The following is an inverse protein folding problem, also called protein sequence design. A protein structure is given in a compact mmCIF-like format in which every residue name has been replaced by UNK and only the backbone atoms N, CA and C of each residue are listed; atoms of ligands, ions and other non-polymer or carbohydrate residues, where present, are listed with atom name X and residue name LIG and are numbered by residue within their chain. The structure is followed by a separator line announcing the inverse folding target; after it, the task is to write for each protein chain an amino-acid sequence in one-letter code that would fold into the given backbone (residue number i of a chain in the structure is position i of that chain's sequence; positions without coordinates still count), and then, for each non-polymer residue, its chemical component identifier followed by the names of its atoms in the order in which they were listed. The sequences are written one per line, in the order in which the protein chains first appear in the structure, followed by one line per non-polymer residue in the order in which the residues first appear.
data_IF_444096068926
#
_entry.id   IF_444096068926
#
_cell.length_a   1.000
_cell.length_b   1.000
_cell.length_c   1.000
_cell.angle_alpha   90.00
_cell.angle_beta   90.00
_cell.angle_gamma   90.00
#
_symmetry.space_group_name_H-M   'P 1'
#
loop_
_entity.id
_entity.type
_entity.pdbx_description
1 polymer ?
#
# COMPACT_ATOMS: atom_id res chain seq x y z
N UNK A 1 12.77 -0.22 12.79
CA UNK A 1 11.39 -1.06 12.25
C UNK A 1 10.95 -0.89 10.82
N UNK A 2 10.69 -2.11 10.23
CA UNK A 2 10.93 -2.39 8.76
C UNK A 2 9.37 -2.39 8.22
N UNK A 3 9.48 -1.54 7.37
CA UNK A 3 7.89 -1.18 6.20
C UNK A 3 8.48 -2.10 5.13
N UNK A 4 6.95 -2.62 4.74
CA UNK A 4 6.86 -3.78 3.93
C UNK A 4 5.90 -3.60 3.19
N UNK A 5 5.45 -3.75 1.65
CA UNK A 5 4.40 -3.56 1.07
C UNK A 5 3.80 -5.36 0.90
N UNK A 6 2.58 -5.45 1.74
CA UNK A 6 2.30 -6.60 1.68
C UNK A 6 1.23 -6.66 0.68
N UNK A 7 1.20 -7.57 -0.49
CA UNK A 7 0.50 -7.31 -1.70
C UNK A 7 -0.80 -8.35 -1.47
N UNK A 8 -0.84 -9.14 -0.41
CA UNK A 8 -2.13 -9.93 0.11
C UNK A 8 -2.17 -11.00 -1.22
N UNK A 9 -1.60 -11.31 -1.96
CA UNK A 9 -2.63 -12.43 -2.96
C UNK A 9 -2.63 -13.78 -2.89
N UNK A 10 -1.36 -14.56 -2.07
CA UNK A 10 -1.70 -15.32 -1.65
C UNK A 10 -2.18 -15.34 -0.10
N UNK A 11 -2.21 -14.35 0.86
CA UNK A 11 -3.07 -14.09 2.00
C UNK A 11 -4.18 -15.60 2.56
N UNK A 12 -4.11 -16.17 3.30
CA UNK A 12 -5.06 -17.42 3.53
C UNK A 12 -6.65 -16.56 3.93
N UNK A 13 -7.56 -16.78 3.52
CA UNK A 13 -8.64 -16.85 4.34
C UNK A 13 -9.51 -15.44 3.61
N UNK A 14 -8.75 -14.73 2.96
CA UNK A 14 -8.81 -13.31 2.64
C UNK A 14 -9.81 -13.35 1.39
N UNK A 15 -11.03 -12.81 0.95
CA UNK A 15 -11.33 -12.71 -0.30
C UNK A 15 -12.73 -11.61 0.16
N UNK A 16 -12.55 -10.46 -0.52
CA UNK A 16 -11.62 -10.24 -1.46
C UNK A 16 -10.04 -9.73 -1.23
N UNK A 17 -8.91 -10.14 -1.85
CA UNK A 17 -7.67 -9.44 -1.83
C UNK A 17 -7.14 -8.63 -1.79
N UNK A 18 -6.49 -7.73 -1.05
CA UNK A 18 -6.71 -6.26 -0.25
C UNK A 18 -4.25 -6.32 -0.13
N UNK A 19 -3.93 -5.19 -0.74
CA UNK A 19 -2.95 -4.92 -0.35
C UNK A 19 -2.51 -3.68 1.04
N UNK A 20 -1.95 -3.63 1.64
CA UNK A 20 -1.48 -3.10 2.59
C UNK A 20 0.07 -2.63 2.75
N UNK A 21 -0.08 -1.23 3.73
CA UNK A 21 2.03 -1.47 3.68
C UNK A 21 1.41 -1.42 5.53
N UNK A 22 2.69 -2.25 5.98
CA UNK A 22 3.00 -2.89 7.16
C UNK A 22 4.11 -2.10 8.10
N UNK A 23 4.55 -1.67 9.01
CA UNK A 23 5.48 -1.45 10.22
C UNK A 23 5.49 -2.44 10.35
N UNK A 24 6.70 -3.28 10.84
CA UNK A 24 7.12 -4.47 11.74
C UNK A 24 8.05 -3.88 12.43
N UNK A 25 7.91 -4.28 14.05
CA UNK A 25 9.28 -4.14 14.85
C UNK A 25 9.82 -5.39 14.98
N UNK A 26 10.87 -5.51 14.28
CA UNK A 26 12.04 -6.83 14.31
C UNK A 26 12.36 -7.07 15.57
N UNK A 27 12.13 -6.67 16.61
CA UNK A 27 12.78 -7.49 17.41
C UNK A 27 11.47 -8.00 18.51
N UNK A 28 9.93 -8.02 18.12
CA UNK A 28 8.80 -8.48 18.86
C UNK A 28 8.35 -9.25 18.01
N UNK A 29 8.55 -9.12 16.56
CA UNK A 29 7.33 -9.84 15.46
C UNK A 29 5.99 -8.96 15.35
N UNK A 30 5.70 -7.73 15.80
CA UNK A 30 4.49 -7.26 15.56
C UNK A 30 4.05 -6.51 14.39
N UNK A 31 3.68 -5.68 14.46
CA UNK A 31 2.80 -4.92 13.13
C UNK A 31 2.42 -3.92 13.81
N UNK A 32 3.66 -3.44 14.16
CA UNK A 32 3.19 -1.58 15.21
C UNK A 32 2.59 -0.47 14.08
N UNK A 33 2.43 -0.39 13.31
CA UNK A 33 1.49 0.01 12.38
C UNK A 33 0.72 -0.37 11.07
N UNK A 34 -0.37 0.20 10.14
CA UNK A 34 -1.17 -0.50 9.15
C UNK A 34 -1.84 1.03 8.58
N UNK A 35 -1.28 0.38 7.24
CA UNK A 35 -2.64 1.65 6.38
C UNK A 35 -2.92 0.46 5.58
N UNK A 36 -4.71 0.31 5.45
CA UNK A 36 -5.12 -0.02 4.50
C UNK A 36 -6.60 -0.04 4.01
N UNK A 37 -6.80 0.87 2.91
CA UNK A 37 -7.81 1.46 2.53
C UNK A 37 -9.30 0.95 3.67
N UNK A 38 -10.48 1.84 3.46
CA UNK A 38 -11.96 0.93 3.74
C UNK A 38 -12.52 1.43 2.80
N UNK A 39 -12.83 0.27 1.50
CA UNK A 39 -13.19 -1.30 2.02
C UNK A 39 -11.73 -1.25 1.38
N UNK A 40 -10.97 -2.48 2.11
CA UNK A 40 -9.52 -2.76 2.11
C UNK A 40 -9.10 -2.93 0.39
N UNK A 41 -10.29 -3.79 -0.69
CA UNK A 41 -10.16 -3.59 -2.26
C UNK A 41 -10.10 -2.70 -2.81
N UNK A 42 -10.07 -1.35 -2.13
CA UNK A 42 -9.64 0.03 -2.86
C UNK A 42 -8.17 -0.46 -2.92
N UNK A 43 -7.17 -0.52 -2.10
CA UNK A 43 -5.81 -0.33 -2.40
C UNK A 43 -5.74 -1.68 -2.65
N UNK A 44 -5.28 -2.71 -4.03
CA UNK A 44 -4.61 -3.96 -4.11
C UNK A 44 -3.82 -3.95 -5.73
N UNK A 45 -2.37 -4.34 -5.34
CA UNK A 45 -1.84 -4.70 -6.32
C UNK A 45 -1.56 -6.03 -5.92
N UNK A 46 -1.43 -7.10 -6.71
CA UNK A 46 -1.34 -8.06 -7.22
C UNK A 46 0.57 -8.57 -7.26
N UNK A 47 1.18 -7.56 -7.36
CA UNK A 47 2.47 -8.07 -7.81
C UNK A 47 2.97 -6.52 -8.14
N UNK A 48 4.27 -6.40 -7.70
CA UNK A 48 4.69 -4.98 -7.76
C UNK A 48 4.52 -3.79 -6.62
N UNK A 49 5.03 -2.83 -6.83
CA UNK A 49 4.57 -1.84 -5.32
C UNK A 49 5.63 -1.52 -4.76
N UNK A 50 5.52 -0.17 -4.09
CA UNK A 50 6.64 0.45 -2.84
C UNK A 50 6.14 1.43 -2.03
N UNK A 51 6.78 1.57 -1.01
CA UNK A 51 6.56 2.07 0.00
C UNK A 51 7.50 2.79 0.49
N UNK A 52 7.85 4.41 1.33
CA UNK A 52 8.58 5.10 1.75
C UNK A 52 7.96 5.96 3.00
N UNK A 53 8.42 5.71 4.31
CA UNK A 53 8.63 6.99 5.16
C UNK A 53 9.32 7.77 5.18
N UNK A 54 8.43 9.40 5.21
CA UNK A 54 9.18 10.50 4.95
C UNK A 54 9.80 10.77 6.15
N UNK A 55 10.43 11.97 6.03
CA UNK A 55 11.03 12.76 7.30
C UNK A 55 9.78 13.24 8.08
N UNK A 56 9.04 14.08 7.78
CA UNK A 56 7.42 14.33 8.23
C UNK A 56 6.80 13.49 8.97
N UNK A 57 6.98 12.01 9.00
CA UNK A 57 6.01 11.28 9.36
C UNK A 57 5.47 10.55 8.57
N UNK A 58 4.95 10.89 7.57
CA UNK A 58 3.85 10.24 6.24
C UNK A 58 4.29 9.41 5.55
N UNK A 59 4.00 8.74 4.56
CA UNK A 59 4.37 7.50 3.69
C UNK A 59 4.03 7.77 2.60
N UNK A 60 4.81 8.10 1.98
CA UNK A 60 4.30 7.42 0.22
C UNK A 60 4.24 6.32 -0.36
N UNK A 61 3.51 5.87 -0.66
CA UNK A 61 2.62 4.45 -1.62
C UNK A 61 2.47 4.66 -2.90
N UNK A 62 3.10 3.57 -3.63
CA UNK A 62 3.25 3.15 -4.85
C UNK A 62 2.18 1.95 -5.55
N UNK A 63 0.99 2.44 -5.60
CA UNK A 63 -0.12 1.18 -6.23
C UNK A 63 0.35 0.80 -7.92
N UNK A 64 1.02 0.38 -7.90
CA UNK A 64 1.27 -0.04 -9.39
C UNK A 64 0.16 -0.86 -9.83
N UNK A 65 -0.82 -1.23 -9.94
CA UNK A 65 -1.37 -1.87 -10.84
C UNK A 65 -2.82 -0.88 -10.97
N UNK A 66 -2.86 -0.29 -9.98
CA UNK A 66 -3.86 1.00 -10.33
C UNK A 66 -3.15 2.32 -10.98
N UNK A 67 -1.56 2.01 -11.55
CA UNK A 67 -1.12 3.45 -11.63
C UNK A 67 -1.06 4.58 -10.57
N UNK A 68 -1.62 4.52 -9.36
CA UNK A 68 -1.55 5.56 -8.28
C UNK A 68 -0.33 5.39 -7.51
N UNK A 69 -0.32 6.91 -6.86
CA UNK A 69 0.81 6.79 -6.14
C UNK A 69 0.19 8.16 -4.97
N UNK A 70 0.40 8.05 -4.09
CA UNK A 70 -0.43 8.96 -2.76
C UNK A 70 0.53 8.76 -1.14
N UNK A 71 0.34 10.00 -0.30
CA UNK A 71 1.32 9.65 0.50
C UNK A 71 -0.01 9.66 1.75
N UNK A 72 0.36 9.55 2.89
CA UNK A 72 -0.15 9.30 3.97
C UNK A 72 -0.31 9.37 5.39
N UNK A 73 -0.59 10.16 6.44
CA UNK A 73 -0.55 10.70 7.59
C UNK A 73 -0.11 9.11 8.07
N UNK A 74 0.41 9.39 9.24
CA UNK A 74 0.26 8.56 9.98
C UNK A 74 -0.73 7.81 10.80
N UNK A 75 -1.97 8.41 10.97
CA UNK A 75 -2.90 8.22 10.98
C UNK A 75 -4.23 7.68 9.97
N UNK A 76 -3.26 7.51 9.11
CA UNK A 76 -3.93 7.07 7.47
C UNK A 76 -4.45 8.33 6.66
N UNK A 77 -4.46 9.05 6.69
CA UNK A 77 -5.61 10.35 6.17
C UNK A 77 -4.46 10.15 4.84
N UNK A 78 -5.31 10.38 3.70
CA UNK A 78 -4.54 11.06 2.38
C UNK A 78 -3.94 12.79 2.27
N UNK A 79 -3.00 12.93 2.14
CA UNK A 79 -2.72 14.30 2.09
C UNK A 79 -2.23 14.62 0.76
N UNK A 80 -1.80 13.71 -0.21
CA UNK A 80 -0.98 13.78 -1.69
C UNK A 80 -1.77 13.09 -2.50
N UNK A 81 -2.21 12.73 -3.71
CA UNK A 81 -2.75 12.41 -4.51
C UNK A 81 -1.98 12.47 -5.93
N UNK A 82 -1.50 11.33 -6.88
CA UNK A 82 -1.46 11.21 -8.13
C UNK A 82 -2.01 10.26 -8.62
N UNK A 83 -2.90 10.16 -9.80
CA UNK A 83 -3.07 8.87 -10.58
C UNK A 83 -2.50 8.81 -12.19
N UNK A 84 -1.59 8.12 -12.25
CA UNK A 84 -1.18 8.18 -14.18
C UNK A 84 -2.79 7.98 -15.41
N UNK A 85 -2.79 8.84 -15.55
CA UNK A 85 -3.80 8.99 -17.19
C UNK A 85 -3.41 7.78 -17.90
N UNK A 86 -2.20 7.26 -17.84
CA UNK A 86 -1.83 6.68 -18.94
C UNK A 86 -2.05 4.86 -18.63
N UNK A 87 -2.78 4.44 -18.73
CA UNK A 87 -3.19 3.13 -19.02
C UNK A 87 -2.52 2.09 -19.70
N UNK A 88 -1.71 1.31 -19.20
CA UNK A 88 -1.35 0.07 -20.34
C UNK A 88 -2.35 -0.30 -21.60
N UNK A 89 -1.82 -0.04 -22.72
CA UNK A 89 -2.29 -0.41 -23.99
C UNK A 89 -3.16 -1.74 -23.73
N UNK A 90 -4.53 -1.66 -23.80
CA UNK A 90 -4.84 -3.10 -24.19
C UNK A 90 -4.59 -3.63 -25.18
N UNK A 91 -3.23 -4.73 -25.37
CA UNK A 91 -3.11 -5.72 -26.72
C UNK A 91 -4.00 -6.68 -27.24
N UNK A 92 -4.81 -5.97 -27.86
CA UNK A 92 -5.73 -6.72 -28.91
C UNK A 92 -6.20 -7.75 -29.38
#
# INVERSE_FOLDING_TARGET
NILVFDNGTHRPGNQPSYSRVVEIDPNTDKIVWEYKEDPPYNFYSSHCGSNERLPNGNTVICDAMHGRIFEVTYEGEIVWEYVSPFIGKKMG
#
